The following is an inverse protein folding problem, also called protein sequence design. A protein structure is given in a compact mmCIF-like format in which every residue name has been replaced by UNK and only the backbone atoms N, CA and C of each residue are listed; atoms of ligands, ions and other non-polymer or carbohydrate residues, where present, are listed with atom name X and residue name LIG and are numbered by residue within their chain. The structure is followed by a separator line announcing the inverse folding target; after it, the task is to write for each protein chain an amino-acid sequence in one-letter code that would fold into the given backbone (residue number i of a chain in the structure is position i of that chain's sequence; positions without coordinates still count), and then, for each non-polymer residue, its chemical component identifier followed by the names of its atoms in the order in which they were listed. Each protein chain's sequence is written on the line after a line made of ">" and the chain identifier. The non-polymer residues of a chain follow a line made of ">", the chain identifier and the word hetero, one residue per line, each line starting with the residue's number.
data_IF_977726607038
#
_entry.id   IF_977726607038
#
_cell.length_a   1.000
_cell.length_b   1.000
_cell.length_c   1.000
_cell.angle_alpha   90.00
_cell.angle_beta   90.00
_cell.angle_gamma   90.00
#
_symmetry.space_group_name_H-M   'P 1'
#
loop_
_entity.id
_entity.type
_entity.pdbx_description
1 polymer ?
#
# COMPACT_ATOMS: atom_id res chain seq x y z
N UNK A 1 2.04 12.60 -12.56
CA UNK A 1 3.24 11.91 -12.79
C UNK A 1 3.21 10.91 -11.13
N UNK A 2 3.04 9.25 -11.33
CA UNK A 2 3.43 8.48 -10.12
C UNK A 2 4.19 9.02 -9.43
N UNK A 3 3.95 9.61 -8.00
CA UNK A 3 4.86 9.59 -7.13
C UNK A 3 5.25 8.37 -5.88
N UNK A 4 6.38 7.62 -6.41
CA UNK A 4 7.16 6.33 -5.71
C UNK A 4 7.45 6.86 -4.56
N UNK A 5 8.20 7.89 -4.11
CA UNK A 5 8.85 8.22 -2.96
C UNK A 5 7.59 8.38 -1.93
N UNK A 6 6.60 9.12 -2.34
CA UNK A 6 5.79 9.31 -1.08
C UNK A 6 4.80 8.37 -0.66
N UNK A 7 4.16 7.90 -1.60
CA UNK A 7 2.93 7.01 -1.93
C UNK A 7 3.20 5.74 -2.34
N UNK A 8 4.23 5.27 -2.09
CA UNK A 8 4.78 3.32 -2.53
C UNK A 8 4.29 2.89 -1.14
N UNK A 9 2.98 2.60 -0.50
CA UNK A 9 2.36 2.11 0.61
C UNK A 9 1.18 1.47 0.42
N UNK A 10 0.55 1.01 1.30
CA UNK A 10 -0.59 0.10 1.04
C UNK A 10 -1.38 1.14 2.10
N UNK A 11 -2.99 1.44 2.30
CA UNK A 11 -3.53 2.48 2.79
C UNK A 11 -4.48 0.95 3.75
N UNK A 12 -4.17 1.39 5.00
CA UNK A 12 -5.22 0.59 5.74
C UNK A 12 -6.40 1.56 6.80
N UNK A 13 -7.44 1.21 6.63
CA UNK A 13 -8.64 1.81 7.11
C UNK A 13 -8.95 0.77 8.40
N UNK A 14 -9.44 1.79 9.43
CA UNK A 14 -10.27 0.98 10.34
C UNK A 14 -11.51 1.47 10.46
N UNK A 15 -12.52 0.34 11.20
CA UNK A 15 -13.71 1.46 11.38
C UNK A 15 -14.04 1.24 13.09
N UNK A 16 -13.97 1.90 13.84
CA UNK A 16 -13.81 1.79 15.22
C UNK A 16 -15.06 1.17 15.84
N UNK A 17 -16.13 1.76 15.39
CA UNK A 17 -17.44 0.91 15.64
C UNK A 17 -18.53 0.60 14.42
N UNK A 18 -19.35 -0.72 15.07
CA UNK A 18 -20.24 -0.61 13.87
C UNK A 18 -21.12 -0.03 13.67
N UNK A 19 -21.76 0.96 14.35
CA UNK A 19 -22.85 2.06 14.05
C UNK A 19 -21.98 2.98 13.21
N UNK A 20 -21.99 3.26 12.05
CA UNK A 20 -21.22 4.13 10.94
C UNK A 20 -22.12 5.73 11.83
N UNK A 21 -22.05 6.14 12.19
CA UNK A 21 -22.82 7.74 12.86
C UNK A 21 -21.98 7.92 13.87
N UNK A 22 -21.34 6.91 14.73
CA UNK A 22 -20.41 6.50 15.76
C UNK A 22 -18.88 5.98 14.94
N UNK A 23 -18.63 5.43 14.04
CA UNK A 23 -17.76 5.27 13.31
C UNK A 23 -16.56 6.39 12.83
N UNK A 24 -15.15 6.46 13.46
CA UNK A 24 -14.09 7.06 12.67
C UNK A 24 -13.56 6.17 11.84
N UNK A 25 -12.82 6.59 10.81
CA UNK A 25 -12.31 6.30 9.79
C UNK A 25 -10.68 6.24 9.86
N UNK A 26 -9.99 6.13 10.67
CA UNK A 26 -8.51 6.23 11.24
C UNK A 26 -7.84 5.73 9.75
N UNK A 27 -7.33 6.11 9.33
CA UNK A 27 -6.22 5.52 8.29
C UNK A 27 -4.92 5.44 8.63
N UNK A 28 -4.30 4.35 8.71
CA UNK A 28 -2.79 4.03 9.05
C UNK A 28 -2.05 3.16 7.14
N UNK A 29 -0.84 3.33 7.42
CA UNK A 29 0.03 2.97 6.40
C UNK A 29 0.60 2.01 6.92
N UNK A 30 1.28 1.18 5.47
CA UNK A 30 2.15 -0.19 5.39
C UNK A 30 2.85 -0.18 4.19
N UNK A 31 4.19 -0.21 4.70
CA UNK A 31 5.17 -0.74 3.21
C UNK A 31 5.10 -1.66 2.30
N UNK A 32 5.52 -1.21 0.75
CA UNK A 32 5.07 -3.11 0.24
C UNK A 32 6.16 -3.53 0.05
N UNK A 33 5.72 -4.88 0.32
CA UNK A 33 6.57 -6.16 0.25
C UNK A 33 7.50 -6.11 -1.00
N UNK A 34 8.22 -5.80 -1.25
CA UNK A 34 9.19 -5.88 -2.93
C UNK A 34 10.27 -7.03 -3.13
N UNK A 35 10.11 -7.74 -2.07
CA UNK A 35 11.09 -8.74 -2.12
C UNK A 35 10.55 -10.21 -2.31
N UNK A 36 10.77 -10.90 -3.22
CA UNK A 36 9.93 -12.05 -3.88
C UNK A 36 10.63 -13.09 -2.43
N UNK A 37 10.17 -14.81 -2.58
CA UNK A 37 10.21 -15.40 -1.52
C UNK A 37 11.54 -16.39 -1.39
N UNK A 38 11.75 -16.59 -3.10
CA UNK A 38 13.59 -17.25 -3.24
C UNK A 38 14.03 -15.98 -4.31
N UNK A 39 15.27 -17.02 -4.89
CA UNK A 39 16.08 -16.47 -5.75
C UNK A 39 15.58 -16.78 -7.30
N UNK A 40 14.54 -17.83 -7.66
CA UNK A 40 14.02 -18.14 -8.48
C UNK A 40 14.13 -17.04 -9.08
N UNK A 41 13.19 -15.78 -8.90
CA UNK A 41 12.83 -14.91 -9.68
C UNK A 41 13.80 -13.69 -8.97
N UNK A 42 14.31 -12.56 -9.80
CA UNK A 42 14.81 -11.17 -8.88
C UNK A 42 13.56 -10.73 -9.09
N UNK A 43 13.96 -9.54 -8.01
CA UNK A 43 12.96 -8.18 -8.11
C UNK A 43 12.89 -7.38 -8.96
N UNK A 44 12.33 -6.68 -9.38
CA UNK A 44 11.61 -6.07 -10.39
C UNK A 44 11.44 -4.85 -9.92
N UNK A 45 12.50 -3.63 -9.88
CA UNK A 45 12.12 -2.32 -9.15
C UNK A 45 10.85 -1.24 -9.76
N UNK A 46 10.44 -0.68 -9.77
CA UNK A 46 9.10 0.10 -9.89
C UNK A 46 9.77 1.26 -11.49
N UNK A 47 8.50 1.01 -12.39
CA UNK A 47 9.24 1.33 -14.00
C UNK A 47 7.83 2.30 -14.16
N UNK A 48 7.95 3.33 -15.03
CA UNK A 48 6.60 4.35 -15.51
C UNK A 48 5.96 2.83 -16.48
N UNK A 49 4.41 3.05 -15.57
CA UNK A 49 4.03 1.96 -17.08
C UNK A 49 3.20 2.76 -17.60
N UNK A 50 3.54 2.73 -19.31
CA UNK A 50 2.86 2.97 -20.55
C UNK A 50 1.94 2.32 -21.00
N UNK A 51 0.88 2.53 -21.84
CA UNK A 51 -0.05 1.79 -22.43
C UNK A 51 -0.20 2.52 -23.74
#
# INVERSE_FOLDING_TARGET
>A
ERDDKNWMKHTLSWQTHREVEKAEFPLTYRQVISQPLDNEMEHIPPAKRVY
#
